data_IF_511084819768
#
_entry.id   IF_511084819768
#
_cell.length_a   1.000
_cell.length_b   1.000
_cell.length_c   1.000
_cell.angle_alpha   90.00
_cell.angle_beta   90.00
_cell.angle_gamma   90.00
#
_symmetry.space_group_name_H-M   'P 1'
#
loop_
_entity.id
_entity.type
_entity.pdbx_description
1 polymer ?
#
# COMPACT_ATOMS: atom_id res chain seq x y z
N UNK A 1 -30.00 4.98 -65.80
CA UNK A 1 -30.36 3.54 -64.65
C UNK A 1 -30.03 4.22 -63.27
N UNK A 2 -31.39 4.01 -62.42
CA UNK A 2 -31.16 3.81 -61.32
C UNK A 2 -30.79 3.25 -60.32
N UNK A 3 -29.85 3.44 -59.46
CA UNK A 3 -29.73 1.83 -58.66
C UNK A 3 -30.28 2.44 -57.43
N UNK A 4 -31.94 1.75 -57.21
CA UNK A 4 -32.56 1.59 -56.00
C UNK A 4 -31.07 1.55 -55.17
N UNK A 5 -30.92 2.76 -54.03
CA UNK A 5 -30.23 2.20 -52.88
C UNK A 5 -31.60 1.48 -51.73
N UNK A 6 -30.55 0.19 -51.11
CA UNK A 6 -31.29 -0.33 -50.50
C UNK A 6 -31.29 0.47 -48.66
N UNK A 7 -32.55 0.29 -48.40
CA UNK A 7 -32.50 1.48 -46.96
C UNK A 7 -32.30 0.55 -45.88
N UNK A 8 -31.54 1.09 -44.54
CA UNK A 8 -31.32 0.31 -43.56
C UNK A 8 -32.58 -0.25 -42.93
N UNK A 9 -32.82 -1.65 -42.34
CA UNK A 9 -34.12 -2.10 -41.62
C UNK A 9 -34.13 -1.94 -40.08
N UNK A 10 -35.24 -1.18 -39.58
CA UNK A 10 -35.34 -1.28 -38.23
C UNK A 10 -34.77 -2.50 -37.09
N UNK A 11 -35.15 -3.75 -38.45
CA UNK A 11 -34.65 -4.99 -37.31
C UNK A 11 -33.33 -5.33 -37.54
N UNK A 12 -32.66 -4.98 -38.48
CA UNK A 12 -30.79 -4.92 -38.76
C UNK A 12 -30.11 -3.91 -37.40
N UNK A 13 -31.02 -3.16 -37.36
CA UNK A 13 -30.34 -1.76 -36.53
C UNK A 13 -30.78 -2.29 -34.94
N UNK A 14 -31.49 -3.17 -34.76
CA UNK A 14 -31.99 -3.32 -33.15
C UNK A 14 -31.34 -4.52 -32.38
N UNK A 15 -31.13 -5.63 -34.14
CA UNK A 15 -30.49 -6.82 -33.14
C UNK A 15 -28.74 -6.27 -33.12
N UNK A 16 -28.42 -5.24 -33.68
CA UNK A 16 -27.13 -4.93 -33.74
C UNK A 16 -26.66 -4.27 -32.49
N UNK A 17 -27.65 -3.48 -31.54
CA UNK A 17 -27.75 -2.70 -30.64
C UNK A 17 -27.89 -3.50 -29.51
N UNK A 18 -29.04 -4.71 -29.18
CA UNK A 18 -29.06 -6.12 -28.85
C UNK A 18 -27.27 -6.75 -28.40
N UNK A 19 -26.95 -7.46 -29.54
CA UNK A 19 -25.18 -7.65 -29.38
C UNK A 19 -24.78 -7.08 -28.92
N UNK A 20 -24.66 -6.00 -29.09
CA UNK A 20 -23.76 -4.63 -28.08
C UNK A 20 -24.00 -4.39 -26.87
N UNK A 21 -24.88 -4.45 -26.32
CA UNK A 21 -25.40 -4.31 -25.21
C UNK A 21 -25.03 -5.89 -24.08
N UNK A 22 -25.22 -6.80 -24.87
CA UNK A 22 -25.07 -8.11 -24.30
C UNK A 22 -23.22 -8.38 -24.14
N UNK A 23 -22.47 -7.85 -24.96
CA UNK A 23 -20.95 -8.16 -24.80
C UNK A 23 -20.45 -6.62 -23.93
N UNK A 24 -21.27 -5.80 -24.33
CA UNK A 24 -20.96 -4.49 -23.20
C UNK A 24 -20.70 -4.89 -21.77
N UNK A 25 -22.32 -5.48 -21.33
CA UNK A 25 -22.65 -6.46 -20.01
C UNK A 25 -21.42 -7.23 -19.67
N UNK A 26 -20.67 -8.32 -20.39
CA UNK A 26 -19.70 -8.95 -19.78
C UNK A 26 -18.59 -8.03 -19.49
N UNK A 27 -18.20 -7.55 -20.49
CA UNK A 27 -17.04 -6.74 -20.42
C UNK A 27 -16.67 -6.19 -19.17
N UNK A 28 -17.93 -5.52 -18.60
CA UNK A 28 -18.28 -4.31 -17.14
C UNK A 28 -17.55 -5.40 -16.38
N UNK A 29 -18.49 -6.96 -16.21
CA UNK A 29 -18.00 -7.69 -15.07
C UNK A 29 -16.41 -8.09 -15.12
N UNK A 30 -16.27 -8.23 -16.00
CA UNK A 30 -14.57 -9.03 -16.02
C UNK A 30 -13.66 -7.86 -15.64
N UNK A 31 -13.72 -6.52 -16.21
CA UNK A 31 -13.37 -5.15 -15.82
C UNK A 31 -12.78 -5.15 -14.32
N UNK A 32 -13.96 -5.01 -13.10
CA UNK A 32 -14.35 -5.03 -12.04
C UNK A 32 -13.28 -6.12 -11.37
N UNK A 33 -12.93 -7.50 -11.68
CA UNK A 33 -12.07 -8.66 -11.42
C UNK A 33 -10.82 -8.00 -11.78
N UNK A 34 -10.51 -7.47 -12.96
CA UNK A 34 -9.37 -6.91 -13.37
C UNK A 34 -8.33 -6.05 -12.79
N UNK A 35 -9.29 -4.73 -12.08
CA UNK A 35 -9.48 -3.75 -11.27
C UNK A 35 -8.73 -4.46 -9.80
N UNK A 36 -9.65 -5.17 -9.56
CA UNK A 36 -8.97 -5.93 -8.04
C UNK A 36 -7.84 -6.33 -7.91
N UNK A 37 -7.14 -7.78 -9.20
CA UNK A 37 -6.06 -8.03 -9.28
C UNK A 37 -4.67 -7.14 -9.85
N UNK A 38 -5.34 -5.93 -10.05
CA UNK A 38 -4.24 -5.48 -10.23
C UNK A 38 -3.86 -4.41 -9.36
N UNK A 39 -4.83 -3.88 -7.97
CA UNK A 39 -5.00 -3.92 -6.98
C UNK A 39 -4.06 -4.41 -5.95
N UNK A 40 -4.13 -5.75 -5.88
CA UNK A 40 -3.78 -6.86 -4.91
C UNK A 40 -1.85 -6.86 -5.74
N UNK A 41 -1.91 -6.78 -7.25
CA UNK A 41 -0.17 -6.78 -7.44
C UNK A 41 0.48 -5.52 -7.39
N UNK A 42 -0.23 -4.58 -7.19
CA UNK A 42 0.61 -3.61 -6.74
C UNK A 42 0.65 -2.75 -5.52
N UNK A 43 0.16 -3.56 -4.59
CA UNK A 43 0.24 -4.05 -2.75
C UNK A 43 1.19 -4.55 -2.68
N UNK A 44 1.21 -6.05 -3.54
CA UNK A 44 2.67 -6.70 -3.49
C UNK A 44 3.97 -6.06 -3.75
N UNK A 45 3.79 -5.36 -4.58
CA UNK A 45 5.02 -4.35 -5.26
C UNK A 45 5.50 -3.51 -4.18
N UNK A 46 4.20 -2.33 -3.52
CA UNK A 46 4.70 -1.80 -2.90
C UNK A 46 5.37 -2.21 -1.45
N UNK A 47 4.46 -3.19 -0.53
CA UNK A 47 5.46 -3.86 0.37
C UNK A 47 6.98 -4.51 -0.16
N UNK A 48 7.01 -4.97 -1.30
CA UNK A 48 8.58 -5.25 -1.72
C UNK A 48 9.16 -4.32 -1.27
N UNK A 49 8.79 -3.19 -1.73
CA UNK A 49 9.46 -1.77 -2.14
C UNK A 49 9.59 -1.37 -0.35
N UNK A 50 8.68 -1.74 0.18
CA UNK A 50 9.02 -1.33 1.93
C UNK A 50 9.76 -2.43 2.33
N UNK A 51 10.25 -3.61 2.01
CA UNK A 51 10.78 -4.60 2.62
C UNK A 51 11.80 -4.17 2.08
N UNK A 52 12.57 -3.91 0.92
CA UNK A 52 13.36 -3.48 0.16
C UNK A 52 14.17 -2.52 1.48
N UNK A 53 13.56 -1.46 1.31
CA UNK A 53 13.97 -0.27 2.12
C UNK A 53 14.07 -0.51 3.40
N UNK A 54 13.66 -1.10 4.37
CA UNK A 54 13.71 -2.35 5.59
C UNK A 54 14.96 -2.86 5.51
N UNK A 55 14.86 -3.50 4.44
CA UNK A 55 16.84 -4.23 5.03
C UNK A 55 17.62 -3.65 4.14
N UNK A 56 17.40 -2.63 3.54
CA UNK A 56 18.82 -1.09 3.16
C UNK A 56 18.71 -0.27 4.60
N UNK A 57 17.95 0.51 5.17
CA UNK A 57 17.99 0.80 6.41
C UNK A 57 18.66 0.07 7.79
N UNK A 58 18.26 -1.30 7.62
CA UNK A 58 19.19 -2.28 8.32
C UNK A 58 20.64 -2.60 8.42
N UNK A 59 21.04 -2.56 7.19
CA UNK A 59 22.60 -2.30 6.94
C UNK A 59 22.89 -1.33 6.63
N UNK A 60 22.90 -0.22 6.75
CA UNK A 60 23.17 0.80 6.63
C UNK A 60 23.37 2.09 7.84
N UNK A 61 22.59 2.15 8.51
CA UNK A 61 22.62 2.77 9.76
C UNK A 61 22.14 2.13 11.07
N UNK A 62 21.83 0.87 11.04
CA UNK A 62 21.44 -0.02 12.70
C UNK A 62 22.44 -1.24 12.90
N UNK A 63 22.98 -1.89 11.92
CA UNK A 63 23.81 -2.81 11.91
C UNK A 63 22.91 -4.33 11.74
N UNK A 64 22.46 -4.51 11.38
CA UNK A 64 21.04 -5.38 10.90
C UNK A 64 20.15 -5.69 12.66
N UNK A 65 19.71 -4.39 12.87
CA UNK A 65 17.98 -4.25 13.39
C UNK A 65 17.05 -3.49 12.74
N UNK A 66 15.95 -4.06 12.79
CA UNK A 66 14.86 -3.50 12.41
C UNK A 66 14.06 -2.88 13.78
N UNK A 67 13.11 -1.71 12.65
CA UNK A 67 12.30 -0.66 13.32
C UNK A 67 11.50 -1.86 14.67
N UNK A 68 11.84 -1.91 15.94
CA UNK A 68 10.68 -2.28 16.87
C UNK A 68 9.85 -0.89 16.79
N UNK A 69 8.15 -1.45 17.32
CA UNK A 69 7.04 -0.84 17.54
C UNK A 69 7.39 0.14 19.10
N UNK A 70 8.21 0.76 19.27
CA UNK A 70 7.97 1.96 19.89
C UNK A 70 8.60 3.09 19.98
N UNK A 71 9.34 3.60 19.05
CA UNK A 71 10.50 4.48 18.81
C UNK A 71 10.19 6.48 18.63
N UNK A 72 8.29 6.22 19.01
CA UNK A 72 8.08 7.32 19.10
C UNK A 72 6.45 7.63 19.25
N UNK A 73 6.51 7.05 20.86
CA UNK A 73 4.90 6.95 21.39
C UNK A 73 4.38 8.15 21.22
N UNK A 74 3.01 7.85 21.55
CA UNK A 74 2.00 8.71 21.79
C UNK A 74 0.84 7.72 22.33
N UNK A 75 0.69 7.68 23.72
CA UNK A 75 -0.83 7.32 24.40
C UNK A 75 -1.79 6.72 23.60
N UNK A 76 -2.20 5.54 24.16
CA UNK A 76 -3.39 4.78 24.50
C UNK A 76 -3.91 4.28 23.24
N UNK A 77 -3.63 3.07 22.63
CA UNK A 77 -4.32 1.71 22.14
C UNK A 77 -4.09 1.60 20.81
N UNK A 78 -2.56 0.80 20.79
CA UNK A 78 -2.17 -0.07 19.51
C UNK A 78 -1.05 0.78 18.99
N UNK A 79 0.33 1.23 19.18
CA UNK A 79 1.23 1.50 17.83
C UNK A 79 1.12 0.03 17.24
N UNK A 80 0.64 0.71 15.85
CA UNK A 80 1.16 0.27 14.78
C UNK A 80 2.40 0.29 14.58
N UNK A 81 3.26 -0.05 14.55
CA UNK A 81 4.78 -0.10 14.29
C UNK A 81 5.24 0.49 12.64
N UNK A 82 4.06 0.29 11.56
CA UNK A 82 3.95 1.03 10.58
C UNK A 82 4.32 2.35 10.47
N UNK A 83 3.96 3.33 11.61
CA UNK A 83 4.29 4.49 11.64
C UNK A 83 6.18 5.15 11.80
N UNK A 84 6.65 4.33 12.84
CA UNK A 84 7.95 4.34 12.87
C UNK A 84 8.71 3.60 11.86
N UNK A 85 8.37 2.65 10.83
CA UNK A 85 8.86 2.09 10.13
C UNK A 85 8.91 2.95 8.94
N UNK A 86 7.42 3.74 8.76
CA UNK A 86 7.32 4.83 7.29
C UNK A 86 8.56 6.09 7.68
N UNK A 87 8.64 6.67 9.01
CA UNK A 87 9.57 7.45 9.43
C UNK A 87 10.62 7.08 9.04
N UNK A 88 10.95 6.12 9.19
CA UNK A 88 12.82 5.41 8.98
C UNK A 88 12.99 5.46 7.81
N UNK A 89 11.96 4.47 7.24
CA UNK A 89 12.16 4.32 5.22
C UNK A 89 12.02 5.70 4.72
N UNK A 90 10.76 6.71 4.76
CA UNK A 90 10.37 7.41 4.07
C UNK A 90 11.41 8.92 4.26
N UNK A 91 12.04 9.36 5.83
CA UNK A 91 12.69 10.37 5.85
C UNK A 91 13.98 10.37 5.35
N UNK A 92 14.57 11.79 5.18
CA UNK A 92 16.00 11.37 4.83
C UNK A 92 16.75 12.16 5.93
N UNK A 93 18.43 12.69 5.76
CA UNK A 93 18.85 13.38 6.49
C UNK A 93 18.31 14.51 6.86
N UNK A 94 18.26 15.27 6.33
CA UNK A 94 17.11 16.70 6.33
C UNK A 94 16.19 17.11 7.22
N UNK A 95 15.03 15.64 7.73
CA UNK A 95 14.04 15.80 8.60
C UNK A 95 14.17 15.57 10.08
N UNK A 96 16.11 15.98 10.18
CA UNK A 96 16.92 15.45 11.44
C UNK A 96 16.67 14.37 12.08
N UNK A 97 16.45 13.16 11.62
CA UNK A 97 16.54 11.86 11.67
C UNK A 97 17.95 11.21 11.65
N UNK A 98 19.10 11.88 11.24
CA UNK A 98 20.06 11.22 11.38
C UNK A 98 21.04 10.25 10.59
N UNK A 99 20.01 9.56 9.94
CA UNK A 99 19.57 8.40 9.13
C UNK A 99 19.98 8.86 7.29
N UNK A 100 21.17 8.12 6.68
CA UNK A 100 21.03 8.49 5.71
C UNK A 100 20.20 8.08 4.31
N UNK A 101 18.70 8.03 5.00
CA UNK A 101 17.65 7.84 3.60
C UNK A 101 17.44 9.06 2.98
N UNK A 102 16.49 8.88 2.24
CA UNK A 102 15.37 8.27 2.32
C UNK A 102 15.83 6.72 1.36
N UNK A 103 14.80 6.16 1.99
CA UNK A 103 15.22 4.50 1.46
C UNK A 103 14.05 3.86 0.65
N UNK A 104 13.02 4.51 0.92
CA UNK A 104 11.95 4.46 0.35
C UNK A 104 11.46 5.60 -0.07
N UNK A 105 11.55 5.55 -1.51
CA UNK A 105 11.63 7.01 -2.30
C UNK A 105 9.62 7.41 -3.19
N UNK A 106 9.61 8.42 -3.08
CA UNK A 106 8.34 8.48 -4.52
C UNK A 106 7.08 8.17 -3.38
N UNK A 107 7.27 8.00 -2.24
CA UNK A 107 5.93 8.00 -1.38
C UNK A 107 5.36 8.87 -1.08
N UNK A 108 3.97 9.14 -2.31
CA UNK A 108 3.03 10.61 -2.04
C UNK A 108 2.89 11.47 -0.93
N UNK A 109 3.08 12.32 -1.03
CA UNK A 109 2.16 13.22 0.54
C UNK A 109 3.12 12.96 1.57
N UNK A 110 3.97 12.05 1.62
CA UNK A 110 5.09 12.34 2.79
C UNK A 110 5.41 13.21 3.24
N UNK A 111 5.79 14.49 2.30
CA UNK A 111 6.83 15.62 2.83
C UNK A 111 5.37 15.99 3.49
N UNK A 112 4.20 16.48 2.88
CA UNK A 112 3.01 17.42 3.53
C UNK A 112 3.02 16.72 5.12
N UNK A 113 2.73 15.50 4.93
CA UNK A 113 2.45 14.85 6.25
C UNK A 113 3.24 15.48 7.27
N UNK A 114 5.12 15.58 7.03
CA UNK A 114 5.72 15.65 7.61
C UNK A 114 6.05 17.25 8.22
N UNK A 115 5.55 17.99 6.91
CA UNK A 115 5.26 19.80 7.35
C UNK A 115 4.14 20.02 8.33
N UNK A 116 2.94 18.90 8.54
CA UNK A 116 2.01 19.12 8.93
C UNK A 116 0.69 20.37 7.85
N UNK A 117 1.01 20.04 6.55
CA UNK A 117 0.47 20.37 5.50
C UNK A 117 -0.67 19.38 5.05
N UNK A 118 -1.47 20.25 4.72
CA UNK A 118 -2.90 19.21 3.91
C UNK A 118 -2.36 18.34 2.94
N UNK A 119 -2.98 17.09 2.97
CA UNK A 119 -2.45 15.89 1.88
C UNK A 119 -3.04 15.87 0.93
N UNK A 120 -2.05 15.59 0.11
CA UNK A 120 -2.61 15.20 -1.71
C UNK A 120 -3.94 14.32 -1.75
N UNK A 121 -4.45 14.72 -2.98
CA UNK A 121 -5.63 13.42 -3.27
C UNK A 121 -4.74 12.35 -4.02
N UNK A 122 -4.97 11.15 -3.13
CA UNK A 122 -3.90 9.96 -3.89
C UNK A 122 -2.69 9.86 -2.66
N UNK A 123 -2.75 10.53 -1.59
CA UNK A 123 -1.24 10.52 -0.81
C UNK A 123 -1.76 8.97 -0.53
N UNK A 124 -0.43 8.40 -0.19
CA UNK A 124 0.31 7.25 0.31
C UNK A 124 0.65 6.96 1.51
N UNK A 125 0.22 8.03 2.25
CA UNK A 125 0.04 7.95 3.40
C UNK A 125 -0.96 8.94 4.42
N UNK A 126 -1.52 8.49 5.78
CA UNK A 126 -2.15 9.20 6.23
C UNK A 126 -1.75 10.55 7.32
N UNK A 127 -3.08 11.01 7.78
CA UNK A 127 -2.22 12.28 8.79
C UNK A 127 -1.50 11.85 10.23
N UNK A 128 -1.81 10.38 9.92
CA UNK A 128 -0.99 9.79 10.93
C UNK A 128 0.83 9.40 10.69
N UNK A 129 0.94 9.79 9.37
CA UNK A 129 2.14 9.04 8.67
C UNK A 129 2.11 7.61 8.89
N UNK A 130 1.33 7.14 8.56
CA UNK A 130 1.16 5.50 8.50
C UNK A 130 1.07 5.28 6.81
N UNK A 131 2.21 4.17 6.21
CA UNK A 131 1.71 4.21 4.75
C UNK A 131 0.62 3.24 4.69
N UNK A 132 -0.26 3.46 3.23
CA UNK A 132 -1.37 3.24 3.25
C UNK A 132 -1.44 1.89 1.70
N UNK A 133 -1.98 1.08 2.00
CA UNK A 133 -2.53 0.14 1.26
C UNK A 133 -3.37 0.90 -0.36
N UNK A 134 -3.32 -0.01 -1.28
CA UNK A 134 -4.89 0.65 -2.41
C UNK A 134 -5.80 0.47 -1.97
N UNK A 135 -5.82 -0.04 -0.98
CA UNK A 135 -7.54 0.18 -0.20
C UNK A 135 -7.68 1.45 0.71
N UNK A 136 -6.77 2.61 1.14
CA UNK A 136 -6.80 3.56 1.80
C UNK A 136 -6.37 2.99 3.43
N UNK A 137 -5.98 1.40 3.28
CA UNK A 137 -5.67 0.97 4.70
C UNK A 137 -4.56 1.20 5.34
N UNK A 138 -4.15 1.47 6.42
CA UNK A 138 -2.42 1.00 7.00
C UNK A 138 -2.27 -0.10 7.06
N UNK A 139 -0.73 -0.05 6.40
CA UNK A 139 -0.15 -1.41 6.36
C UNK A 139 0.29 -1.85 7.84
N UNK A 140 0.50 -2.96 7.69
CA UNK A 140 0.82 -3.59 9.32
C UNK A 140 2.42 -3.71 9.43
N UNK A 141 2.52 -3.71 10.26
CA UNK A 141 4.33 -4.20 10.26
C UNK A 141 4.45 -5.01 11.91
N UNK A 142 4.73 -6.10 12.00
CA UNK A 142 5.26 -6.36 13.66
C UNK A 142 6.85 -7.02 13.16
N UNK A 143 7.59 -6.53 13.88
CA UNK A 143 8.88 -7.13 14.70
C UNK A 143 8.77 -8.62 15.38
N UNK A 144 9.16 -9.43 14.70
CA UNK A 144 9.20 -11.05 15.53
C UNK A 144 10.45 -11.13 16.07
N UNK A 145 10.78 -10.02 17.29
CA UNK A 145 11.52 -10.60 18.66
C UNK A 145 10.48 -11.12 19.72
N UNK A 146 11.03 -11.86 20.27
CA UNK A 146 10.34 -12.53 21.84
C UNK A 146 10.06 -12.12 23.08
N UNK A 147 9.08 -12.31 23.55
CA UNK A 147 8.54 -11.82 24.60
C UNK A 147 9.56 -12.94 25.86
N UNK A 148 10.75 -11.82 26.35
CA UNK A 148 11.12 -12.12 27.60
C UNK A 148 10.94 -10.82 28.69
N UNK A 149 9.85 -9.74 28.42
CA UNK A 149 9.48 -9.10 29.17
C UNK A 149 9.86 -8.03 29.47
N UNK A 150 11.64 -7.75 28.09
CA UNK A 150 12.34 -6.45 28.28
C UNK A 150 11.46 -5.32 27.51
N UNK A 151 10.49 -5.18 27.78
CA UNK A 151 10.31 -3.17 27.17
C UNK A 151 11.29 -2.20 27.20
N UNK A 152 12.20 -2.71 26.18
CA UNK A 152 13.39 -1.39 26.08
C UNK A 152 13.20 -1.41 24.54
N UNK A 153 12.76 0.18 24.25
CA UNK A 153 12.78 0.49 22.93
C UNK A 153 14.21 0.87 22.09
N UNK A 154 14.40 -0.05 21.28
CA UNK A 154 15.71 -0.37 20.94
C UNK A 154 15.88 -1.25 19.55
N UNK A 155 15.96 -0.92 18.67
CA UNK A 155 16.29 -1.29 17.51
C UNK A 155 17.19 -2.86 17.59
N UNK A 156 16.26 -3.89 17.57
CA UNK A 156 16.91 -5.31 17.79
C UNK A 156 17.73 -5.91 16.91
N UNK A 157 18.27 -6.58 16.60
CA UNK A 157 19.41 -7.04 15.85
C UNK A 157 19.57 -8.07 15.34
N UNK A 158 19.26 -8.91 14.31
CA UNK A 158 18.37 -10.19 13.64
C UNK A 158 17.11 -10.16 14.09
N UNK A 159 16.03 -9.43 14.09
CA UNK A 159 15.00 -9.63 14.57
C UNK A 159 14.34 -9.88 13.28
N UNK A 160 13.71 -10.90 13.33
CA UNK A 160 12.22 -11.09 11.86
C UNK A 160 11.52 -10.32 11.74
N UNK A 161 10.82 -9.79 10.30
CA UNK A 161 9.93 -8.92 10.61
C UNK A 161 8.21 -9.27 9.91
N UNK A 162 7.51 -9.05 9.63
CA UNK A 162 5.91 -9.33 9.46
C UNK A 162 5.55 -7.79 8.46
N UNK A 163 5.73 -7.53 7.10
CA UNK A 163 5.29 -6.32 6.68
C UNK A 163 4.02 -7.10 6.06
N UNK A 164 2.63 -6.67 6.37
CA UNK A 164 0.82 -7.28 5.19
C UNK A 164 0.05 -6.34 5.14
N UNK A 165 -0.85 -6.18 4.68
CA UNK A 165 -1.84 -5.57 4.52
C UNK A 165 -3.27 -6.44 4.47
N UNK A 166 -4.52 -6.10 4.75
CA UNK A 166 -5.55 -6.64 4.90
C UNK A 166 -6.46 -6.84 3.50
N UNK A 167 -5.64 -6.35 2.42
CA UNK A 167 -6.60 -6.68 1.21
C UNK A 167 -7.61 -5.70 1.21
N UNK A 168 -8.18 -6.14 0.28
CA UNK A 168 -9.42 -6.12 -0.66
C UNK A 168 -10.56 -5.90 0.19
N UNK A 169 -10.74 -6.46 1.79
CA UNK A 169 -12.05 -6.85 2.78
C UNK A 169 -11.90 -6.00 4.18
N UNK A 170 -10.51 -5.31 3.91
CA UNK A 170 -9.86 -4.64 5.03
C UNK A 170 -10.35 -5.19 6.34
N UNK A 171 -10.29 -6.21 6.54
CA UNK A 171 -10.24 -7.08 8.26
C UNK A 171 -8.77 -7.78 7.98
N UNK A 172 -8.30 -7.97 9.39
CA UNK A 172 -7.32 -8.87 9.99
C UNK A 172 -8.17 -10.48 9.47
N UNK A 173 -7.22 -11.32 9.27
CA UNK A 173 -7.39 -12.50 9.17
C UNK A 173 -8.03 -13.23 7.64
N UNK A 174 -8.30 -12.23 7.03
CA UNK A 174 -9.03 -12.97 6.01
C UNK A 174 -8.21 -13.57 4.52
N UNK A 175 -8.74 -14.29 3.86
CA UNK A 175 -8.06 -15.22 3.14
C UNK A 175 -7.31 -14.35 1.77
N UNK A 176 -8.08 -13.12 1.64
CA UNK A 176 -6.72 -11.80 0.91
C UNK A 176 -6.40 -11.01 1.53
N UNK A 177 -5.79 -11.49 2.87
CA UNK A 177 -4.71 -10.99 3.55
C UNK A 177 -3.54 -10.90 2.27
N UNK A 178 -2.91 -10.07 2.33
CA UNK A 178 -1.47 -9.83 1.65
C UNK A 178 -0.32 -9.93 2.18
N UNK A 179 0.39 -10.56 2.62
CA UNK A 179 1.72 -10.95 3.16
C UNK A 179 2.71 -10.82 2.59
N UNK A 180 4.11 -10.04 3.32
CA UNK A 180 4.99 -10.33 2.29
C UNK A 180 5.95 -11.37 3.11
N UNK A 181 6.49 -12.26 2.49
CA UNK A 181 7.60 -12.87 2.66
C UNK A 181 8.54 -12.41 3.80
#
# INVERSE_FOLDING_TARGET
MNTRKQGFTLVELLVVIAIIGVLAALILIGIQKARKKASIAATKVFLKNVATALETYSKNDYGSAYPTADDTGKDEGQCQGIQTVAKMVCSGPNDGGGIDGPYLKDVKGWREFSNNSPLPKGSQVNKYGELLDRWRKPLHYRSRYAADGVTENTNVKGADYDIYSWGPDKKEGGKDDIFYP
#
